data_IF_446909143957
#
_entry.id   IF_446909143957
#
_cell.length_a   1.000
_cell.length_b   1.000
_cell.length_c   1.000
_cell.angle_alpha   90.00
_cell.angle_beta   90.00
_cell.angle_gamma   90.00
#
_symmetry.space_group_name_H-M   'P 1'
#
loop_
_entity.id
_entity.type
_entity.pdbx_description
1 polymer ?
#
# COMPACT_ATOMS: atom_id res chain seq x y z
N UNK A 1 -17.63 -2.43 22.81
CA UNK A 1 -17.41 -3.54 21.38
C UNK A 1 -16.01 -2.06 20.77
N UNK A 2 -14.62 -2.38 20.55
CA UNK A 2 -13.76 -1.73 19.61
C UNK A 2 -13.98 -1.85 18.31
N UNK A 3 -14.83 -0.59 17.64
CA UNK A 3 -14.95 -0.69 16.27
C UNK A 3 -13.77 -0.21 15.71
N UNK A 4 -12.99 -0.58 14.31
CA UNK A 4 -12.49 -0.23 13.55
C UNK A 4 -12.96 1.75 13.12
N UNK A 5 -12.09 2.34 13.35
CA UNK A 5 -12.31 3.67 13.35
C UNK A 5 -10.89 4.21 11.93
N UNK A 6 -12.06 4.90 11.15
CA UNK A 6 -11.12 5.15 9.89
C UNK A 6 -10.02 6.11 9.68
N UNK A 7 -10.13 7.05 11.02
CA UNK A 7 -9.10 8.04 11.68
C UNK A 7 -7.90 7.62 12.31
N UNK A 8 -8.56 6.05 12.58
CA UNK A 8 -6.81 5.56 12.95
C UNK A 8 -7.17 3.70 12.75
N UNK A 9 -6.82 4.21 11.72
CA UNK A 9 -6.98 3.00 11.12
C UNK A 9 -5.91 1.50 11.15
N UNK A 10 -5.21 1.57 12.12
CA UNK A 10 -3.96 0.54 12.52
C UNK A 10 -4.14 0.50 13.92
N UNK A 11 -3.17 -0.63 14.07
CA UNK A 11 -2.52 -0.88 15.67
C UNK A 11 -1.66 0.14 15.89
N UNK A 12 -0.70 0.57 15.03
CA UNK A 12 0.24 2.08 15.06
C UNK A 12 -0.76 3.10 14.57
N UNK A 13 0.54 4.42 15.04
CA UNK A 13 0.03 5.53 14.39
C UNK A 13 0.37 5.74 12.96
N UNK A 14 -0.59 5.94 11.81
CA UNK A 14 -0.44 6.56 10.46
C UNK A 14 -0.65 7.55 9.81
N UNK A 15 0.16 8.47 8.81
CA UNK A 15 -0.17 9.39 8.25
C UNK A 15 -1.29 9.92 7.48
N UNK A 16 -2.11 8.64 7.09
CA UNK A 16 -3.22 8.19 6.34
C UNK A 16 -4.89 7.91 7.35
N UNK A 17 -5.84 8.28 6.31
CA UNK A 17 -7.36 7.93 6.64
C UNK A 17 -7.65 6.32 5.80
N UNK A 18 -8.39 5.97 6.62
CA UNK A 18 -9.10 4.64 5.63
C UNK A 18 -8.32 3.00 6.32
N UNK A 19 -9.65 2.77 6.11
CA UNK A 19 -8.79 0.76 6.59
C UNK A 19 -8.58 -0.11 5.65
N UNK A 20 -9.24 -0.14 4.74
CA UNK A 20 -9.20 -0.67 3.36
C UNK A 20 -8.62 -0.19 2.08
N UNK A 21 -8.39 1.28 1.74
CA UNK A 21 -7.80 1.66 1.12
C UNK A 21 -7.20 3.12 2.40
N UNK A 22 -5.98 3.91 1.67
CA UNK A 22 -5.35 4.92 1.42
C UNK A 22 -6.33 6.23 0.96
N UNK A 23 -6.35 6.87 1.65
CA UNK A 23 -7.01 8.02 0.85
C UNK A 23 -6.44 9.27 0.94
N UNK A 24 -5.80 8.57 -0.59
CA UNK A 24 -4.75 9.80 -0.90
C UNK A 24 -5.04 9.44 -2.63
N UNK A 25 -5.11 10.48 -3.43
CA UNK A 25 -5.14 10.65 -4.77
C UNK A 25 -3.75 9.56 -5.64
N UNK A 26 -3.15 9.30 -5.24
CA UNK A 26 -2.06 8.19 -6.16
C UNK A 26 -2.80 6.93 -5.47
N UNK A 27 -3.31 6.38 -5.03
CA UNK A 27 -3.68 5.12 -4.23
C UNK A 27 -4.04 4.17 -5.33
N UNK A 28 -5.18 4.85 -6.33
CA UNK A 28 -5.07 3.85 -7.60
C UNK A 28 -4.44 2.96 -8.19
N UNK A 29 -3.42 4.18 -8.44
CA UNK A 29 -2.04 3.44 -9.32
C UNK A 29 -1.19 2.65 -8.74
N UNK A 30 -0.92 3.03 -7.12
CA UNK A 30 -0.31 2.12 -6.60
C UNK A 30 -0.37 0.71 -6.38
N UNK A 31 -2.60 0.86 -6.02
CA UNK A 31 -3.17 -0.42 -5.64
C UNK A 31 -3.42 -1.00 -6.55
N UNK A 32 -3.07 -0.78 -7.98
CA UNK A 32 -3.21 -1.39 -9.71
C UNK A 32 -1.80 -2.40 -9.60
N UNK A 33 -0.42 -1.58 -9.17
CA UNK A 33 0.69 -1.82 -9.33
C UNK A 33 1.27 -2.61 -8.54
N UNK A 34 0.71 -2.57 -6.76
CA UNK A 34 1.13 -3.97 -6.23
C UNK A 34 -0.16 -4.83 -6.16
N UNK A 35 -1.33 -4.69 -6.94
CA UNK A 35 -2.39 -5.79 -6.97
C UNK A 35 -1.91 -6.90 -8.14
N UNK A 36 -1.20 -6.41 -8.76
CA UNK A 36 -0.52 -6.72 -9.93
C UNK A 36 1.11 -8.12 -9.47
N UNK A 37 1.56 -7.56 -8.52
CA UNK A 37 2.65 -7.83 -7.69
C UNK A 37 2.40 -9.03 -7.15
N UNK A 38 1.04 -8.73 -6.14
CA UNK A 38 1.00 -9.85 -5.46
C UNK A 38 0.13 -11.09 -6.08
N UNK A 39 -0.39 -10.93 -7.34
CA UNK A 39 -1.50 -11.68 -8.00
C UNK A 39 -0.33 -12.83 -8.61
N UNK A 40 1.14 -12.08 -8.91
CA UNK A 40 2.43 -12.71 -9.42
C UNK A 40 2.69 -14.11 -8.25
N UNK A 41 2.96 -13.46 -7.00
CA UNK A 41 3.28 -14.21 -5.95
C UNK A 41 2.16 -15.34 -5.48
N UNK A 42 0.67 -14.76 -5.71
CA UNK A 42 -0.16 -16.06 -5.53
C UNK A 42 -0.11 -17.47 -6.58
N UNK A 43 0.19 -16.87 -7.61
CA UNK A 43 0.33 -18.07 -8.62
C UNK A 43 1.54 -18.50 -8.59
N UNK A 44 2.24 -18.23 -7.65
CA UNK A 44 3.72 -19.06 -7.72
C UNK A 44 5.08 -18.32 -8.71
N UNK A 45 4.69 -17.52 -9.41
CA UNK A 45 5.64 -16.56 -10.28
C UNK A 45 6.72 -16.04 -9.72
N UNK A 46 6.58 -15.55 -8.40
CA UNK A 46 7.48 -14.83 -7.70
C UNK A 46 7.35 -15.34 -6.07
N UNK A 47 8.54 -15.13 -5.41
CA UNK A 47 8.11 -15.12 -4.25
C UNK A 47 7.61 -14.00 -3.19
N UNK A 48 6.51 -14.67 -2.08
CA UNK A 48 6.46 -13.72 -1.55
C UNK A 48 7.18 -12.01 -0.99
N UNK A 49 8.14 -13.03 -0.47
CA UNK A 49 9.39 -11.74 -0.50
C UNK A 49 9.82 -10.80 -1.21
N UNK A 50 9.76 -11.70 -2.56
CA UNK A 50 10.51 -10.49 -3.73
C UNK A 50 8.66 -9.57 -4.28
N UNK A 51 7.82 -10.24 -4.21
CA UNK A 51 7.16 -9.51 -4.57
C UNK A 51 6.36 -8.28 -3.19
N UNK A 52 6.75 -8.48 -1.75
CA UNK A 52 7.04 -7.30 -1.46
C UNK A 52 8.22 -6.51 -1.30
N UNK A 53 9.41 -6.77 -1.83
CA UNK A 53 10.57 -5.72 -2.16
C UNK A 53 9.92 -4.89 -3.23
N UNK A 54 9.38 -5.63 -4.33
CA UNK A 54 8.78 -4.71 -5.30
C UNK A 54 7.80 -4.01 -5.21
N UNK A 55 7.05 -4.40 -4.36
CA UNK A 55 5.58 -3.14 -3.95
C UNK A 55 6.26 -2.06 -3.07
N UNK A 56 7.20 -2.25 -2.44
CA UNK A 56 7.84 -1.60 -1.79
C UNK A 56 8.64 -0.33 -2.63
N UNK A 57 9.45 -0.40 -3.40
CA UNK A 57 9.96 0.14 -4.11
C UNK A 57 9.00 0.80 -5.39
N UNK A 58 8.20 0.27 -6.11
CA UNK A 58 7.23 0.76 -6.88
C UNK A 58 6.48 1.65 -5.72
N UNK A 59 6.14 1.79 -4.43
CA UNK A 59 5.28 2.48 -3.79
C UNK A 59 6.35 4.16 -3.20
N UNK A 60 7.63 3.52 -3.02
CA UNK A 60 8.32 4.44 -3.11
C UNK A 60 8.75 6.04 -3.77
N UNK A 61 9.04 4.66 -4.85
CA UNK A 61 8.95 6.05 -6.39
C UNK A 61 7.93 6.49 -6.28
N UNK A 62 6.50 6.11 -6.64
CA UNK A 62 5.35 7.01 -6.77
C UNK A 62 4.77 8.43 -5.99
N UNK A 63 5.04 7.75 -4.27
CA UNK A 63 5.25 8.52 -3.11
C UNK A 63 6.35 9.61 -3.53
N UNK A 64 7.77 9.49 -4.19
CA UNK A 64 8.24 10.29 -3.82
C UNK A 64 7.95 11.04 -4.99
N UNK A 65 7.39 10.72 -6.43
CA UNK A 65 6.67 11.50 -7.54
C UNK A 65 6.18 12.50 -7.03
N UNK A 66 5.24 12.20 -6.02
CA UNK A 66 3.77 12.70 -5.47
C UNK A 66 4.28 13.95 -4.90
N UNK A 67 5.72 13.92 -4.24
CA UNK A 67 6.30 15.09 -3.37
C UNK A 67 6.07 14.79 -1.84
N UNK A 68 5.89 13.63 -1.67
CA UNK A 68 6.07 12.82 -0.15
C UNK A 68 7.55 12.92 0.39
N UNK A 69 7.99 13.04 1.85
CA UNK A 69 7.15 13.40 2.57
C UNK A 69 6.90 14.90 2.37
N UNK A 70 5.60 15.39 2.56
CA UNK A 70 5.73 17.05 2.79
C UNK A 70 5.91 17.31 4.56
#
# INVERSE_FOLDING_TARGET
>A
MQHADPAQPSAKPVPYVGIQYVTIPEFQAIGTSVGKLFSAAVTGQTSTEQALAAAQAVTEREMKRAGYPK
#
